data_IF_538209150168
#
_entry.id   IF_538209150168
#
_cell.length_a   1.000
_cell.length_b   1.000
_cell.length_c   1.000
_cell.angle_alpha   90.00
_cell.angle_beta   90.00
_cell.angle_gamma   90.00
#
_symmetry.space_group_name_H-M   'P 1'
#
loop_
_entity.id
_entity.type
_entity.pdbx_description
1 polymer ?
#
# COMPACT_ATOMS: atom_id res chain seq x y z
N UNK A 1 -24.93 2.51 -1.08
CA UNK A 1 -24.07 3.60 -0.50
C UNK A 1 -22.67 3.43 0.38
N UNK A 2 -22.77 1.46 1.25
CA UNK A 2 -21.75 1.00 1.61
C UNK A 2 -20.90 0.59 0.05
N UNK A 3 -21.19 0.15 -0.58
CA UNK A 3 -20.25 -0.10 -2.14
C UNK A 3 -19.86 0.60 -2.33
N UNK A 4 -19.91 2.37 -2.14
CA UNK A 4 -19.40 3.30 -2.89
C UNK A 4 -18.45 3.54 -1.71
N UNK A 5 -18.04 3.78 -0.53
CA UNK A 5 -17.21 4.02 0.46
C UNK A 5 -16.48 2.51 0.23
N UNK A 6 -16.37 1.45 0.11
CA UNK A 6 -15.77 0.05 -0.26
C UNK A 6 -14.66 0.52 -1.21
N UNK A 7 -15.37 0.74 -2.74
CA UNK A 7 -14.49 1.04 -3.86
C UNK A 7 -13.57 1.92 -3.52
N UNK A 8 -13.74 3.54 -2.87
CA UNK A 8 -13.10 4.62 -2.22
C UNK A 8 -11.76 3.93 -1.15
N UNK A 9 -12.28 2.91 -0.56
CA UNK A 9 -11.33 2.26 0.59
C UNK A 9 -9.97 1.53 -0.42
N UNK A 10 -10.05 1.16 -1.30
CA UNK A 10 -9.44 0.15 -2.23
C UNK A 10 -8.53 0.85 -3.12
N UNK A 11 -8.28 2.38 -3.58
CA UNK A 11 -7.50 3.32 -3.94
C UNK A 11 -6.26 3.43 -2.92
N UNK A 12 -5.10 3.44 -3.47
CA UNK A 12 -4.19 4.11 -2.34
C UNK A 12 -4.07 5.42 -2.84
N UNK A 13 -4.23 5.97 -1.05
CA UNK A 13 -4.08 7.49 -1.35
C UNK A 13 -2.93 8.08 -1.93
N UNK A 14 -1.90 7.36 -1.69
CA UNK A 14 -0.34 7.54 -2.39
C UNK A 14 -0.01 7.50 -4.03
N UNK A 15 -0.40 6.23 -4.24
CA UNK A 15 0.06 6.02 -5.75
C UNK A 15 -1.40 5.77 -7.05
N UNK A 16 -2.29 6.11 -6.31
CA UNK A 16 -4.01 5.95 -6.96
C UNK A 16 -3.89 4.76 -7.67
N UNK A 17 -3.36 3.62 -7.52
CA UNK A 17 -3.58 1.85 -7.97
C UNK A 17 -4.76 1.81 -7.27
N UNK A 18 -5.58 1.14 -7.68
CA UNK A 18 -6.60 -0.09 -7.07
C UNK A 18 -6.74 -1.16 -7.08
N UNK A 19 -6.72 -1.21 -5.44
CA UNK A 19 -6.39 -2.57 -4.84
C UNK A 19 -7.93 -3.60 -4.30
N UNK A 20 -7.28 -4.98 -4.29
CA UNK A 20 -8.41 -5.66 -3.87
C UNK A 20 -8.63 -5.53 -2.57
N UNK A 21 -9.98 -5.43 -2.46
CA UNK A 21 -10.62 -5.15 -1.65
C UNK A 21 -10.28 -5.48 0.32
N UNK A 22 -9.53 -6.56 -0.05
CA UNK A 22 -8.88 -7.06 1.18
C UNK A 22 -7.61 -6.80 1.70
N UNK A 23 -7.20 -6.19 0.77
CA UNK A 23 -5.60 -6.25 0.81
C UNK A 23 -5.17 -4.76 1.66
N UNK A 24 -3.96 -5.40 2.62
CA UNK A 24 -3.73 -4.59 4.17
C UNK A 24 -2.63 -3.16 3.08
N UNK A 25 -1.98 -4.01 1.96
CA UNK A 25 -1.36 -3.18 1.83
C UNK A 25 -0.95 -3.10 0.15
N UNK A 26 -0.90 -1.47 -0.44
CA UNK A 26 -0.95 -1.23 -1.60
C UNK A 26 0.11 -2.18 -2.25
N UNK A 27 -0.65 -2.49 -3.64
CA UNK A 27 -0.11 -3.65 -4.59
C UNK A 27 1.42 -3.23 -5.03
N UNK A 28 1.62 -2.07 -5.45
CA UNK A 28 2.10 -1.09 -6.08
C UNK A 28 3.09 -0.53 -5.48
N UNK A 29 3.02 0.47 -4.38
CA UNK A 29 3.75 1.36 -3.47
C UNK A 29 4.06 0.68 -1.92
N UNK A 30 3.07 -0.57 -1.69
CA UNK A 30 3.25 -1.27 -0.28
C UNK A 30 3.50 -0.64 0.67
N UNK A 31 2.83 0.69 0.79
CA UNK A 31 2.37 1.27 1.72
C UNK A 31 0.87 0.83 2.38
N UNK A 32 0.72 0.83 4.10
CA UNK A 32 -0.12 0.25 4.27
C UNK A 32 -1.42 1.01 4.20
N UNK A 33 -2.64 0.08 3.59
CA UNK A 33 -3.85 0.88 3.29
C UNK A 33 -4.70 1.44 4.25
N UNK A 34 -5.03 1.25 5.46
CA UNK A 34 -5.35 1.45 6.48
C UNK A 34 -5.02 2.45 7.08
N UNK A 35 -3.48 2.51 7.17
CA UNK A 35 -2.84 3.95 7.99
C UNK A 35 -2.59 5.09 6.63
N UNK A 36 -2.68 4.68 5.26
CA UNK A 36 -2.80 5.71 4.36
C UNK A 36 -4.09 6.01 4.24
N UNK A 37 -5.34 5.78 4.33
CA UNK A 37 -6.55 6.23 4.26
C UNK A 37 -6.54 7.40 5.40
N UNK A 38 -5.94 6.85 6.62
CA UNK A 38 -6.53 8.50 7.68
C UNK A 38 -5.40 8.92 7.74
N UNK A 39 -3.93 8.67 7.53
CA UNK A 39 -3.08 9.79 7.76
C UNK A 39 -2.31 10.57 6.47
N UNK A 40 -1.97 9.51 5.43
CA UNK A 40 -1.58 9.88 4.22
C UNK A 40 -1.75 11.53 3.89
N UNK A 41 -2.64 12.17 3.89
CA UNK A 41 -2.96 13.45 3.54
C UNK A 41 -2.28 14.31 4.34
N UNK A 42 -2.51 14.21 5.61
CA UNK A 42 -1.72 15.17 6.35
C UNK A 42 -0.09 15.20 6.17
N UNK A 43 0.31 13.82 6.28
CA UNK A 43 2.64 13.72 5.56
C UNK A 43 1.91 13.94 4.49
N UNK A 44 1.18 14.11 3.35
CA UNK A 44 1.51 15.00 1.81
C UNK A 44 1.56 16.72 1.90
N UNK A 45 1.01 16.95 2.96
CA UNK A 45 0.85 18.49 3.41
C UNK A 45 1.82 18.81 3.76
N UNK A 46 2.59 17.76 5.09
CA UNK A 46 3.70 18.58 5.62
C UNK A 46 5.10 18.03 5.21
N UNK A 47 5.07 17.48 3.74
CA UNK A 47 6.21 16.95 3.00
C UNK A 47 6.18 18.68 1.83
N UNK A 48 5.26 19.18 1.40
CA UNK A 48 5.00 20.07 0.62
C UNK A 48 5.59 21.07 1.48
N UNK A 49 5.02 21.30 2.35
CA UNK A 49 4.94 22.23 3.49
C UNK A 49 6.85 22.66 3.86
N UNK A 50 7.47 21.92 3.84
CA UNK A 50 9.00 21.29 3.89
C UNK A 50 9.94 21.26 2.60
N UNK A 51 8.90 21.58 1.35
CA UNK A 51 9.59 21.89 0.30
C UNK A 51 9.98 20.26 -0.72
N UNK A 52 9.01 19.10 -0.16
CA UNK A 52 9.68 18.08 -0.09
C UNK A 52 8.28 17.61 -1.59
N UNK A 53 8.84 16.35 -2.16
CA UNK A 53 7.85 15.87 -2.86
C UNK A 53 6.68 15.01 -2.55
N UNK A 54 5.33 15.36 -2.47
CA UNK A 54 4.61 14.64 -1.50
C UNK A 54 4.15 13.14 -1.65
N UNK A 55 4.76 12.74 -2.52
CA UNK A 55 5.10 11.28 -2.57
C UNK A 55 6.33 10.75 -2.87
N UNK A 56 6.90 10.66 -1.69
CA UNK A 56 8.14 10.33 -1.58
C UNK A 56 8.11 8.34 -2.07
N UNK A 57 8.66 8.22 -2.97
CA UNK A 57 8.95 6.86 -3.43
C UNK A 57 9.67 6.01 -2.72
N UNK A 58 8.86 4.32 -2.49
CA UNK A 58 9.49 3.21 -1.72
C UNK A 58 10.47 2.75 -1.98
N UNK A 59 11.40 2.60 -1.16
CA UNK A 59 12.53 2.19 -1.48
C UNK A 59 12.41 0.96 -2.34
N UNK A 60 13.51 0.96 -3.18
CA UNK A 60 13.30 -0.43 -4.32
C UNK A 60 13.50 -1.80 -3.55
N UNK A 61 14.51 -1.85 -2.47
CA UNK A 61 14.29 -3.00 -2.16
C UNK A 61 13.30 -3.93 -1.31
N UNK A 62 12.68 -3.15 -0.74
CA UNK A 62 11.22 -3.63 0.30
C UNK A 62 10.01 -3.36 -1.18
N UNK A 63 9.97 -3.37 -1.92
CA UNK A 63 8.90 -3.33 -3.16
C UNK A 63 9.56 -4.79 -3.62
N UNK A 64 10.94 -5.06 -4.39
CA UNK A 64 11.37 -6.22 -4.44
C UNK A 64 11.32 -7.13 -3.49
N UNK A 65 11.46 -7.08 -2.53
CA UNK A 65 11.35 -8.41 -1.76
C UNK A 65 9.79 -8.70 -1.32
N UNK A 66 9.13 -7.37 -1.38
CA UNK A 66 7.24 -7.93 -1.17
C UNK A 66 6.81 -8.29 -2.20
N UNK A 67 7.73 -8.33 -3.75
CA UNK A 67 7.04 -8.81 -4.80
C UNK A 67 7.29 -10.19 -4.77
N UNK A 68 8.43 -10.50 -4.05
CA UNK A 68 9.42 -11.96 -4.06
C UNK A 68 8.33 -12.54 -3.27
N UNK A 69 7.08 -11.99 -2.32
CA UNK A 69 6.66 -12.66 -1.35
C UNK A 69 5.11 -13.39 -2.03
N UNK A 70 4.74 -12.02 -2.72
CA UNK A 70 3.21 -12.73 -3.66
C UNK A 70 3.50 -13.45 -4.23
N UNK A 71 4.71 -13.52 -5.63
CA UNK A 71 4.49 -14.35 -6.47
C UNK A 71 6.03 -14.83 -6.79
N UNK A 72 7.17 -15.33 -5.58
CA UNK A 72 7.69 -16.08 -5.69
C UNK A 72 7.62 -17.14 -4.88
N UNK A 73 8.37 -18.48 -5.05
CA UNK A 73 7.93 -19.70 -4.07
C UNK A 73 8.01 -19.76 -2.67
N UNK A 74 6.75 -19.33 -2.12
CA UNK A 74 6.27 -19.49 -0.74
C UNK A 74 7.35 -20.39 -0.34
N UNK A 75 8.07 -20.26 1.13
CA UNK A 75 8.54 -21.51 1.86
C UNK A 75 7.75 -23.11 2.00
N UNK A 76 8.12 -23.88 1.75
CA UNK A 76 7.26 -25.29 1.51
C UNK A 76 6.42 -24.81 3.03
N UNK A 77 7.20 -24.77 4.06
CA UNK A 77 6.38 -24.22 5.01
C UNK A 77 5.37 -23.92 5.79
N UNK A 78 5.48 -22.53 4.50
CA UNK A 78 4.43 -21.77 5.45
C UNK A 78 3.16 -22.39 4.81
N UNK A 79 3.08 -23.04 3.54
CA UNK A 79 1.77 -23.75 3.29
C UNK A 79 1.16 -24.44 4.18
N UNK A 80 2.13 -25.19 5.29
CA UNK A 80 1.31 -26.52 6.24
C UNK A 80 0.18 -25.48 7.31
N UNK A 81 -0.74 -25.62 7.36
CA UNK A 81 -2.00 -25.78 8.14
C UNK A 81 -1.36 -26.64 9.39
N UNK A 82 -0.88 -25.35 10.17
CA UNK A 82 -1.14 -26.45 11.68
C UNK A 82 -2.36 -27.01 12.14
#
# INVERSE_FOLDING_TARGET
MEDYMEEVQNICPRCQTHNMLEAKNCQQCRVNLYWAHQHYAELATLRQDHQLAPNAPTASFLLETSRRIDTGPTAPWLHRKR
#
